data_IF_621181041508
#
_entry.id   IF_621181041508
#
_cell.length_a   1.000
_cell.length_b   1.000
_cell.length_c   1.000
_cell.angle_alpha   90.00
_cell.angle_beta   90.00
_cell.angle_gamma   90.00
#
_symmetry.space_group_name_H-M   'P 1'
#
loop_
_entity.id
_entity.type
_entity.pdbx_description
1 polymer ?
#
# COMPACT_ATOMS: atom_id res chain seq x y z
N UNK A 1 -9.79 28.39 20.05
CA UNK A 1 -9.48 27.74 18.83
C UNK A 1 -10.51 26.72 19.67
N UNK A 2 -11.75 25.97 18.71
CA UNK A 2 -12.89 25.11 19.31
C UNK A 2 -12.18 23.37 18.66
N UNK A 3 -11.55 22.39 19.64
CA UNK A 3 -10.68 21.52 19.17
C UNK A 3 -11.49 20.25 18.97
N UNK A 4 -12.58 20.51 18.79
CA UNK A 4 -13.56 19.57 18.72
C UNK A 4 -13.80 18.57 17.49
N UNK A 5 -13.88 18.73 16.29
CA UNK A 5 -13.32 18.26 14.98
C UNK A 5 -12.23 17.13 14.79
N UNK A 6 -10.90 17.85 15.96
CA UNK A 6 -9.71 17.19 15.94
C UNK A 6 -10.08 15.72 17.03
N UNK A 7 -10.94 15.96 18.03
CA UNK A 7 -11.59 15.09 18.85
C UNK A 7 -11.88 13.87 18.02
N UNK A 8 -13.01 14.26 17.17
CA UNK A 8 -13.97 13.30 16.21
C UNK A 8 -13.15 12.74 15.03
N UNK A 9 -12.16 13.57 15.03
CA UNK A 9 -11.14 12.45 13.63
C UNK A 9 -10.84 11.53 14.89
N UNK A 10 -9.79 11.77 15.81
CA UNK A 10 -9.16 10.73 16.51
C UNK A 10 -10.22 9.96 17.22
N UNK A 11 -11.38 10.54 17.56
CA UNK A 11 -12.34 8.82 18.19
C UNK A 11 -13.19 8.21 16.28
N UNK A 12 -12.90 8.78 15.57
CA UNK A 12 -13.04 7.83 14.72
C UNK A 12 -11.97 6.77 13.79
N UNK A 13 -10.39 7.18 14.39
CA UNK A 13 -9.65 6.43 14.32
C UNK A 13 -9.80 5.62 15.51
N UNK A 14 -9.78 5.79 16.32
CA UNK A 14 -9.83 4.96 17.75
C UNK A 14 -10.94 4.02 17.44
N UNK A 15 -12.25 4.32 16.98
CA UNK A 15 -13.19 2.76 16.77
C UNK A 15 -13.09 1.97 15.25
N UNK A 16 -12.37 2.20 14.46
CA UNK A 16 -11.68 1.65 13.46
C UNK A 16 -10.76 0.58 14.39
N UNK A 17 -9.49 0.43 15.28
CA UNK A 17 -9.23 -0.59 15.61
C UNK A 17 -9.65 -1.10 16.32
N UNK A 18 -11.14 -1.30 16.95
CA UNK A 18 -11.52 -2.13 17.60
C UNK A 18 -12.18 -3.32 16.22
N UNK A 19 -11.26 -4.23 15.44
CA UNK A 19 -12.00 -4.80 14.55
C UNK A 19 -11.25 -5.61 14.89
N UNK A 20 -12.66 -7.09 15.69
CA UNK A 20 -12.22 -8.33 15.97
C UNK A 20 -11.59 -8.89 14.79
N UNK A 21 -10.57 -10.31 15.16
CA UNK A 21 -9.88 -11.00 13.96
C UNK A 21 -10.75 -12.35 14.41
N UNK A 22 -11.85 -13.02 13.36
CA UNK A 22 -12.66 -13.98 13.06
C UNK A 22 -11.29 -14.99 12.93
N UNK A 23 -11.02 -15.90 13.75
CA UNK A 23 -10.18 -17.24 13.37
C UNK A 23 -11.61 -18.28 13.24
N UNK A 24 -11.04 -18.75 12.08
CA UNK A 24 -11.20 -20.17 11.47
C UNK A 24 -10.51 -21.38 11.79
N UNK A 25 -11.25 -21.74 13.25
CA UNK A 25 -10.24 -23.61 13.07
C UNK A 25 -11.23 -24.37 12.72
N UNK A 26 -10.31 -25.54 12.09
CA UNK A 26 -11.09 -26.83 11.84
C UNK A 26 -10.34 -27.55 12.82
N UNK A 27 -10.95 -28.52 13.59
CA UNK A 27 -10.55 -29.42 14.91
C UNK A 27 -10.91 -30.79 14.57
N UNK A 28 -10.31 -31.75 14.28
CA UNK A 28 -10.05 -32.98 14.58
C UNK A 28 -8.89 -33.42 16.00
N UNK A 29 -9.73 -34.65 16.26
CA UNK A 29 -9.55 -34.42 18.15
C UNK A 29 -8.04 -34.40 18.75
N UNK A 30 -7.00 -34.25 17.86
CA UNK A 30 -6.06 -33.42 18.56
C UNK A 30 -4.94 -32.43 17.68
N UNK A 31 -5.52 -32.62 16.52
CA UNK A 31 -4.48 -31.67 15.36
C UNK A 31 -5.06 -30.63 15.13
N UNK A 32 -5.08 -29.45 14.93
CA UNK A 32 -5.72 -27.86 14.37
C UNK A 32 -4.61 -28.20 13.15
N UNK A 33 -5.51 -27.83 12.03
CA UNK A 33 -4.97 -27.22 10.97
C UNK A 33 -5.35 -25.27 10.46
N UNK A 34 -4.06 -24.88 10.15
CA UNK A 34 -4.66 -23.19 10.21
C UNK A 34 -3.89 -23.24 8.75
N UNK A 35 -4.07 -22.63 8.04
CA UNK A 35 -3.31 -21.97 6.67
C UNK A 35 -3.56 -20.17 6.71
N UNK A 36 -2.25 -20.25 6.37
CA UNK A 36 -2.19 -18.55 6.41
C UNK A 36 -1.85 -18.32 5.16
N UNK A 37 -2.51 -17.04 4.12
CA UNK A 37 -1.93 -16.89 3.05
C UNK A 37 -2.75 -15.45 2.87
N UNK A 38 -1.88 -14.42 2.39
CA UNK A 38 -0.53 -14.16 2.29
C UNK A 38 0.28 -14.16 3.31
N UNK A 39 1.10 -15.61 3.69
CA UNK A 39 2.13 -14.89 4.63
C UNK A 39 2.80 -14.15 4.47
N UNK A 40 2.17 -12.67 5.32
CA UNK A 40 2.51 -11.32 5.41
C UNK A 40 2.22 -11.08 6.84
N UNK A 41 3.36 -9.51 6.76
CA UNK A 41 2.67 -9.24 8.45
C UNK A 41 1.31 -9.23 8.65
N UNK A 42 1.23 -9.85 10.44
CA UNK A 42 -0.54 -9.73 10.39
C UNK A 42 -1.23 -8.98 10.41
N UNK A 43 -2.32 -8.22 9.58
CA UNK A 43 -3.60 -7.89 9.94
C UNK A 43 -3.37 -6.47 8.89
N UNK A 44 -1.77 -6.37 8.06
CA UNK A 44 -1.72 -5.43 7.28
C UNK A 44 -2.31 -5.71 5.60
N UNK A 45 -2.44 -6.96 5.41
CA UNK A 45 -2.69 -7.54 4.37
C UNK A 45 -4.13 -8.14 4.83
N UNK A 46 -4.79 -8.13 3.74
CA UNK A 46 -6.06 -8.85 3.45
C UNK A 46 -5.80 -10.67 3.56
N UNK A 47 -6.76 -10.71 4.54
CA UNK A 47 -6.21 -12.61 4.27
C UNK A 47 -7.08 -13.17 3.79
N UNK A 48 -6.69 -14.24 2.96
CA UNK A 48 -7.54 -15.48 2.09
C UNK A 48 -7.45 -15.13 0.50
N UNK A 49 -6.72 -13.56 0.05
CA UNK A 49 -6.75 -12.89 -1.15
C UNK A 49 -5.47 -13.34 -1.70
N UNK A 50 -5.40 -13.40 -3.14
CA UNK A 50 -4.86 -13.78 -4.07
C UNK A 50 -5.20 -12.83 -5.56
N UNK A 51 -4.29 -11.89 -5.45
CA UNK A 51 -4.26 -11.13 -6.98
C UNK A 51 -3.53 -11.69 -8.11
N UNK A 52 -4.42 -11.66 -9.33
CA UNK A 52 -4.14 -12.51 -10.39
C UNK A 52 -3.34 -11.66 -10.98
N UNK A 53 -2.29 -12.61 -11.96
CA UNK A 53 -1.65 -11.56 -12.75
C UNK A 53 0.37 -12.23 -12.73
N UNK A 54 0.15 -13.71 -12.17
CA UNK A 54 1.23 -14.48 -12.02
C UNK A 54 2.22 -14.08 -11.06
N UNK A 55 1.82 -12.96 -9.96
CA UNK A 55 2.41 -13.00 -8.55
C UNK A 55 2.90 -13.93 -7.64
N UNK A 56 4.01 -14.54 -7.38
CA UNK A 56 4.40 -15.52 -6.14
C UNK A 56 4.20 -15.01 -5.09
N UNK A 57 3.06 -15.33 -4.37
CA UNK A 57 2.94 -15.33 -2.72
C UNK A 57 2.96 -16.37 -2.00
N UNK A 58 4.18 -16.00 -0.72
CA UNK A 58 4.01 -16.67 0.16
C UNK A 58 2.65 -17.05 0.90
N UNK A 59 2.78 -18.90 1.08
CA UNK A 59 1.66 -19.20 2.20
C UNK A 59 2.51 -20.42 3.19
N UNK A 60 1.57 -20.54 4.33
CA UNK A 60 1.70 -20.82 5.25
C UNK A 60 0.71 -21.94 5.48
N UNK A 61 1.13 -23.28 5.69
CA UNK A 61 0.22 -24.28 6.54
C UNK A 61 0.78 -25.11 7.97
N UNK A 62 0.21 -24.70 9.04
CA UNK A 62 0.25 -25.00 10.52
C UNK A 62 -0.25 -25.88 10.93
N UNK A 63 0.00 -27.21 11.40
CA UNK A 63 0.16 -28.02 11.76
C UNK A 63 0.10 -28.51 13.55
N UNK A 64 -0.78 -27.65 14.25
CA UNK A 64 -0.67 -27.77 15.68
C UNK A 64 -1.27 -29.39 16.45
N UNK A 65 -0.36 -29.61 17.17
CA UNK A 65 -0.63 -31.15 18.17
C UNK A 65 -1.14 -30.62 19.44
N UNK A 66 -2.35 -30.65 19.66
CA UNK A 66 -3.39 -30.12 20.75
C UNK A 66 -2.93 -31.09 21.95
N UNK A 67 -2.91 -32.48 21.58
CA UNK A 67 -2.23 -33.36 22.40
C UNK A 67 -1.43 -33.50 23.51
N UNK A 68 -1.12 -34.12 24.32
CA UNK A 68 0.04 -34.48 24.83
C UNK A 68 1.09 -35.10 24.21
N UNK A 69 1.03 -36.05 23.80
CA UNK A 69 1.86 -37.33 23.07
C UNK A 69 1.95 -36.52 21.93
N UNK A 70 3.65 -37.56 21.14
CA UNK A 70 4.01 -37.43 19.87
C UNK A 70 3.25 -37.45 18.87
N UNK A 71 2.68 -37.29 17.79
CA UNK A 71 1.97 -38.01 16.76
C UNK A 71 2.59 -37.82 15.63
N UNK A 72 2.54 -37.93 15.09
CA UNK A 72 3.44 -38.67 13.16
C UNK A 72 2.09 -38.43 12.12
N UNK A 73 2.37 -37.53 11.62
CA UNK A 73 0.85 -36.87 10.09
C UNK A 73 2.05 -37.08 9.51
N UNK A 74 1.14 -37.23 7.99
CA UNK A 74 1.31 -37.14 6.49
C UNK A 74 -0.11 -36.48 6.23
N UNK A 75 0.03 -35.09 5.49
CA UNK A 75 -0.81 -34.68 4.61
C UNK A 75 -0.38 -34.54 3.21
N UNK A 76 -1.78 -34.99 3.12
CA UNK A 76 -1.88 -34.26 1.33
C UNK A 76 -2.74 -32.70 1.49
N UNK A 77 -1.71 -32.05 0.42
CA UNK A 77 -2.40 -30.71 0.06
C UNK A 77 -2.89 -30.26 -1.24
N UNK A 78 -3.99 -30.35 -1.36
CA UNK A 78 -4.55 -30.29 -2.51
C UNK A 78 -5.06 -28.59 -3.26
N UNK A 79 -4.36 -28.15 -4.54
CA UNK A 79 -4.90 -26.84 -4.89
C UNK A 79 -5.04 -26.98 -5.65
N UNK A 80 -6.22 -25.56 -6.22
CA UNK A 80 -7.07 -26.06 -7.56
C UNK A 80 -6.30 -25.84 -8.42
N UNK A 81 -7.22 -26.37 -9.48
CA UNK A 81 -6.52 -25.85 -11.15
C UNK A 81 -6.15 -24.90 -11.55
N UNK A 82 -6.63 -23.97 -10.81
CA UNK A 82 -6.21 -22.64 -11.26
C UNK A 82 -5.06 -21.61 -11.14
N UNK A 83 -3.93 -22.71 -9.76
CA UNK A 83 -3.26 -21.90 -8.75
C UNK A 83 -2.26 -22.96 -8.75
N UNK A 84 -1.26 -22.58 -8.83
CA UNK A 84 0.31 -23.72 -9.04
C UNK A 84 0.73 -23.41 -7.91
N UNK A 85 1.51 -25.03 -7.52
CA UNK A 85 2.59 -24.73 -6.00
C UNK A 85 3.46 -24.37 -7.00
N UNK A 86 4.73 -24.33 -4.97
CA UNK A 86 6.14 -24.35 -5.33
C UNK A 86 6.17 -24.88 -4.27
N UNK A 87 7.68 -25.29 -3.66
CA UNK A 87 7.86 -25.96 -2.10
C UNK A 87 9.42 -24.89 -1.65
N UNK A 88 9.02 -23.68 -1.12
CA UNK A 88 10.74 -23.72 -0.86
C UNK A 88 11.54 -24.25 -0.10
N UNK A 89 12.92 -23.92 -0.11
CA UNK A 89 13.56 -25.22 0.88
C UNK A 89 13.34 -24.96 2.39
N UNK A 90 13.32 -25.76 2.93
CA UNK A 90 12.88 -25.34 4.38
C UNK A 90 13.01 -26.70 5.12
N UNK A 91 12.96 -26.83 6.73
CA UNK A 91 13.17 -28.26 7.44
C UNK A 91 12.58 -29.24 6.70
N UNK A 92 11.15 -29.42 6.41
CA UNK A 92 10.70 -30.41 5.70
C UNK A 92 11.02 -30.75 4.36
N UNK A 93 12.01 -29.81 3.58
CA UNK A 93 11.62 -30.37 2.21
C UNK A 93 11.67 -32.17 2.01
N UNK A 94 12.98 -32.71 2.87
CA UNK A 94 13.05 -34.09 2.23
C UNK A 94 12.19 -34.99 2.43
N UNK A 95 11.14 -34.14 2.93
CA UNK A 95 9.58 -35.19 3.19
C UNK A 95 8.35 -34.86 2.79
N UNK A 96 8.59 -33.69 1.80
CA UNK A 96 7.68 -33.42 0.66
C UNK A 96 7.95 -33.77 -0.70
N UNK A 97 6.82 -34.24 -0.94
CA UNK A 97 6.79 -34.86 -2.67
C UNK A 97 5.81 -33.90 -3.47
N UNK A 98 6.07 -33.21 -4.73
CA UNK A 98 5.55 -32.06 -5.34
C UNK A 98 5.20 -33.11 -6.72
N UNK A 99 3.82 -33.31 -7.02
CA UNK A 99 3.36 -33.94 -8.09
C UNK A 99 1.83 -32.82 -8.38
N UNK A 100 2.40 -31.86 -9.57
CA UNK A 100 1.74 -30.79 -10.35
C UNK A 100 0.92 -29.81 -8.95
N UNK A 101 -0.33 -30.11 -8.67
CA UNK A 101 -1.09 -29.27 -7.87
C UNK A 101 -1.37 -30.22 -6.80
N UNK A 102 -0.66 -31.49 -6.19
CA UNK A 102 -0.93 -32.17 -5.21
C UNK A 102 0.92 -31.83 -4.34
N UNK A 103 0.28 -31.90 -3.24
CA UNK A 103 1.66 -31.78 -2.11
C UNK A 103 1.58 -32.99 -1.35
N UNK A 104 2.58 -33.72 -1.28
CA UNK A 104 2.13 -35.16 0.22
C UNK A 104 3.66 -34.51 1.14
N UNK A 105 3.06 -34.50 2.18
CA UNK A 105 3.98 -34.59 3.34
C UNK A 105 3.63 -35.41 3.94
N UNK A 106 5.35 -36.24 4.35
CA UNK A 106 5.43 -37.60 4.92
C UNK A 106 5.70 -37.77 6.25
N UNK A 107 5.57 -38.02 7.01
CA UNK A 107 6.11 -38.92 8.33
C UNK A 107 6.42 -37.61 9.30
N UNK A 108 5.39 -36.27 9.48
CA UNK A 108 5.67 -35.11 10.14
C UNK A 108 5.09 -35.46 11.25
N UNK A 109 6.84 -35.30 12.20
CA UNK A 109 6.40 -35.75 13.80
C UNK A 109 6.10 -34.51 14.86
N UNK A 110 5.40 -34.19 15.14
CA UNK A 110 4.91 -33.65 16.10
C UNK A 110 4.33 -33.66 17.44
N UNK A 111 5.46 -32.93 19.03
CA UNK A 111 5.12 -33.18 19.86
C UNK A 111 4.11 -33.00 20.60
N UNK A 112 3.56 -33.11 21.39
CA UNK A 112 2.27 -32.47 22.23
C UNK A 112 2.54 -31.11 22.66
N UNK A 113 1.32 -30.16 22.21
CA UNK A 113 1.27 -28.73 22.21
C UNK A 113 2.49 -27.85 21.42
N UNK A 114 3.39 -28.99 20.19
CA UNK A 114 3.92 -27.92 19.54
C UNK A 114 3.38 -28.05 17.75
N UNK A 115 4.21 -27.46 17.44
CA UNK A 115 3.07 -27.06 15.91
C UNK A 115 4.57 -27.12 14.30
N UNK A 116 3.86 -27.87 13.57
CA UNK A 116 5.01 -27.60 12.29
C UNK A 116 4.58 -26.91 11.29
N UNK A 117 5.11 -26.32 10.65
CA UNK A 117 5.17 -25.62 9.67
C UNK A 117 5.64 -25.90 8.64
N UNK A 118 4.59 -26.04 7.58
CA UNK A 118 4.79 -26.17 5.89
C UNK A 118 4.74 -24.59 5.09
N UNK A 119 5.86 -24.47 4.57
CA UNK A 119 5.76 -23.25 3.64
C UNK A 119 5.49 -23.25 2.27
N UNK A 120 4.85 -22.67 1.60
CA UNK A 120 4.72 -22.91 0.44
C UNK A 120 4.79 -21.50 -0.44
N UNK A 121 4.58 -21.66 -1.62
CA UNK A 121 4.62 -20.31 -2.56
C UNK A 121 3.86 -20.95 -3.61
N UNK A 122 2.88 -19.83 -3.57
CA UNK A 122 1.19 -19.93 -4.40
C UNK A 122 1.27 -18.84 -5.67
N UNK A 123 1.17 -19.46 -6.65
CA UNK A 123 1.20 -18.68 -7.66
C UNK A 123 -0.30 -18.41 -8.45
N UNK A 124 -0.54 -17.50 -8.00
CA UNK A 124 -2.33 -17.37 -8.83
C UNK A 124 -2.23 -17.25 -10.55
N UNK A 125 -3.19 -17.35 -11.54
CA UNK A 125 -3.23 -17.34 -12.64
C UNK A 125 -2.61 -16.27 -13.49
N UNK A 126 -2.23 -16.16 -14.65
CA UNK A 126 -2.15 -14.29 -15.06
C UNK A 126 -2.96 -13.21 -15.04
N UNK A 127 -4.83 -14.15 -15.39
CA UNK A 127 -6.07 -13.71 -15.58
C UNK A 127 -7.09 -14.70 -14.70
N UNK A 128 -8.11 -14.38 -14.53
CA UNK A 128 -9.44 -14.22 -14.27
C UNK A 128 -10.26 -13.68 -14.73
N UNK A 129 -11.53 -13.82 -15.56
CA UNK A 129 -12.13 -13.26 -16.20
C UNK A 129 -13.45 -12.64 -14.60
N UNK A 130 -13.36 -13.03 -14.03
CA UNK A 130 -14.33 -12.76 -12.52
C UNK A 130 -14.09 -12.76 -11.08
N UNK A 131 -13.70 -11.75 -10.47
CA UNK A 131 -13.63 -12.53 -8.47
C UNK A 131 -14.21 -14.02 -8.31
N UNK A 132 -13.38 -15.22 -8.19
CA UNK A 132 -13.14 -16.13 -8.33
C UNK A 132 -13.09 -16.93 -6.84
N UNK A 133 -13.74 -18.13 -5.94
CA UNK A 133 -13.65 -18.00 -4.81
C UNK A 133 -12.77 -19.81 -4.93
N UNK A 134 -12.07 -19.98 -4.46
CA UNK A 134 -11.48 -21.50 -4.68
C UNK A 134 -11.05 -22.12 -3.03
N UNK A 135 -10.39 -23.61 -3.02
CA UNK A 135 -10.45 -24.14 -1.73
C UNK A 135 -9.09 -24.31 -1.88
N UNK A 136 -8.19 -24.64 -0.77
CA UNK A 136 -7.35 -25.75 -0.74
C UNK A 136 -7.92 -26.80 -0.25
N UNK A 137 -8.08 -28.18 -0.25
CA UNK A 137 -8.57 -29.24 0.58
C UNK A 137 -7.10 -30.08 0.85
N UNK A 138 -7.37 -29.85 1.93
CA UNK A 138 -5.97 -30.54 2.91
C UNK A 138 -6.48 -31.82 3.51
N UNK A 139 -5.88 -32.57 3.58
CA UNK A 139 -6.20 -34.21 4.64
C UNK A 139 -5.12 -34.57 4.85
N UNK A 140 -5.09 -34.68 6.71
CA UNK A 140 -4.59 -35.27 7.82
C UNK A 140 -4.82 -36.40 7.85
N UNK A 141 -3.48 -37.28 7.94
CA UNK A 141 -3.99 -39.33 8.76
C UNK A 141 -2.74 -39.00 9.61
N UNK A 142 -3.36 -39.05 10.69
CA UNK A 142 -2.21 -39.89 11.96
C UNK A 142 -2.27 -41.19 11.74
N UNK A 143 -0.74 -41.48 12.18
CA UNK A 143 -0.06 -43.33 11.93
C UNK A 143 -0.23 -43.93 12.60
N UNK A 144 -0.76 -43.63 13.73
CA UNK A 144 -1.19 -44.53 15.06
C UNK A 144 -2.53 -45.05 15.31
N UNK A 145 -3.41 -44.01 14.52
CA UNK A 145 -4.54 -44.88 14.68
C UNK A 145 -5.45 -45.20 13.45
N UNK A 146 -4.92 -43.93 12.25
CA UNK A 146 -5.83 -43.96 10.78
C UNK A 146 -6.56 -42.72 11.09
N UNK A 147 -7.02 -42.54 11.77
CA UNK A 147 -7.98 -41.19 11.88
C UNK A 147 -7.50 -40.42 10.84
N UNK A 148 -8.48 -39.90 9.96
CA UNK A 148 -8.23 -38.75 8.64
C UNK A 148 -8.71 -37.31 9.22
N UNK A 149 -8.53 -35.94 9.18
CA UNK A 149 -8.88 -35.45 8.90
C UNK A 149 -8.72 -34.14 7.93
N UNK A 150 -10.23 -34.08 7.43
CA UNK A 150 -10.11 -32.94 6.74
C UNK A 150 -10.54 -32.25 6.35
N UNK A 151 -9.70 -30.93 5.83
CA UNK A 151 -9.97 -29.45 6.24
C UNK A 151 -9.64 -28.70 4.93
N UNK A 152 -11.02 -27.75 4.77
CA UNK A 152 -11.11 -26.90 3.13
C UNK A 152 -10.79 -25.49 3.72
N UNK A 153 -9.67 -25.13 3.29
CA UNK A 153 -9.66 -23.47 3.13
C UNK A 153 -10.04 -22.84 2.21
N UNK A 154 -10.86 -21.90 2.38
CA UNK A 154 -11.45 -20.78 1.45
C UNK A 154 -10.43 -19.93 1.29
N UNK A 155 -10.27 -19.58 0.18
CA UNK A 155 -9.68 -18.12 -0.70
C UNK A 155 -10.45 -17.47 -1.68
N UNK A 156 -9.75 -16.37 -1.98
CA UNK A 156 -10.42 -15.95 -3.09
C UNK A 156 -9.05 -15.32 -4.33
N UNK A 157 -9.26 -15.84 -5.42
CA UNK A 157 -8.90 -14.84 -6.41
C UNK A 157 -9.20 -13.59 -6.73
N UNK A 158 -9.00 -12.30 -6.81
CA UNK A 158 -8.87 -11.41 -7.14
C UNK A 158 -8.50 -11.19 -9.47
N UNK A 159 -9.61 -10.56 -9.93
CA UNK A 159 -9.01 -10.69 -11.50
C UNK A 159 -7.61 -9.88 -11.44
N UNK A 160 -7.30 -9.53 -11.82
CA UNK A 160 -5.54 -8.89 -12.25
C UNK A 160 -6.84 -7.31 -12.49
N UNK A 161 -6.12 -6.11 -12.15
CA UNK A 161 -6.26 -5.02 -12.57
C UNK A 161 -7.03 -4.92 -14.32
N UNK A 162 -8.02 -5.02 -14.90
CA UNK A 162 -8.39 -5.33 -15.69
C UNK A 162 -7.44 -4.06 -17.15
N UNK A 163 -7.41 -4.63 -18.43
CA UNK A 163 -7.33 -3.81 -19.49
C UNK A 163 -7.78 -2.44 -19.23
N UNK A 164 -8.89 -1.88 -18.64
CA UNK A 164 -9.57 -0.36 -18.20
C UNK A 164 -8.87 -0.14 -17.36
N UNK A 165 -7.72 -0.65 -16.44
CA UNK A 165 -6.86 -0.10 -15.41
C UNK A 165 -5.59 0.15 -15.71
N UNK A 166 -5.13 -0.20 -16.85
CA UNK A 166 -4.24 0.05 -17.47
C UNK A 166 -4.36 0.63 -18.88
N UNK A 167 -5.52 1.29 -19.02
CA UNK A 167 -6.43 2.52 -19.76
C UNK A 167 -6.35 3.57 -18.95
N UNK A 168 -6.69 3.02 -17.82
CA UNK A 168 -6.63 4.52 -16.82
C UNK A 168 -5.38 5.18 -16.58
N UNK A 169 -4.38 4.17 -16.20
CA UNK A 169 -2.54 4.36 -15.86
C UNK A 169 -2.72 5.30 -17.42
N UNK A 170 -2.48 4.63 -18.95
CA UNK A 170 -2.23 4.67 -19.78
C UNK A 170 -3.07 6.72 -20.08
N UNK A 171 -4.14 6.92 -20.09
CA UNK A 171 -5.03 7.97 -20.08
C UNK A 171 -4.58 9.15 -19.56
N UNK A 172 -4.29 8.58 -17.64
CA UNK A 172 -3.55 9.69 -16.90
C UNK A 172 -2.21 9.81 -17.47
N UNK A 173 -1.83 9.09 -17.83
CA UNK A 173 0.04 9.56 -18.78
C UNK A 173 -0.71 10.37 -19.88
N UNK A 174 -1.36 10.53 -20.93
CA UNK A 174 -1.54 10.75 -22.18
C UNK A 174 -2.81 12.42 -21.80
N UNK A 175 -3.42 12.58 -20.29
CA UNK A 175 -3.71 13.34 -19.90
C UNK A 175 -2.51 14.15 -19.64
N UNK A 176 -1.79 14.03 -18.42
CA UNK A 176 -0.41 14.69 -18.45
C UNK A 176 0.43 15.19 -19.92
N UNK A 177 0.23 14.30 -20.50
CA UNK A 177 1.12 14.57 -21.68
C UNK A 177 0.25 16.01 -22.44
N UNK A 178 -1.01 15.82 -22.34
CA UNK A 178 -1.95 16.84 -23.47
C UNK A 178 -2.28 18.10 -22.42
N UNK A 179 -1.77 18.16 -20.55
CA UNK A 179 -2.09 18.91 -19.82
C UNK A 179 0.01 20.09 -19.97
N UNK A 180 0.69 19.03 -20.13
CA UNK A 180 2.12 19.65 -20.47
C UNK A 180 1.86 20.55 -21.92
N UNK A 181 1.34 19.78 -23.22
CA UNK A 181 1.41 19.99 -24.11
C UNK A 181 -0.04 21.27 -23.87
N UNK A 182 -0.74 21.47 -23.90
CA UNK A 182 -1.74 22.69 -22.97
C UNK A 182 -1.03 23.72 -22.44
N UNK A 183 -0.17 23.86 -21.46
CA UNK A 183 0.79 24.35 -20.49
C UNK A 183 1.88 25.01 -21.76
N UNK A 184 2.33 24.31 -22.48
CA UNK A 184 3.32 24.98 -23.51
C UNK A 184 2.28 25.85 -24.62
N UNK A 185 1.64 25.34 -25.10
CA UNK A 185 0.07 25.87 -26.27
C UNK A 185 -0.15 27.16 -26.08
N UNK A 186 -0.23 27.74 -23.98
CA UNK A 186 -1.02 28.36 -23.26
C UNK A 186 0.14 29.49 -22.66
N UNK A 187 1.37 28.75 -22.81
CA UNK A 187 2.53 29.88 -22.42
C UNK A 187 2.23 30.09 -20.83
N UNK A 188 1.38 28.84 -19.95
CA UNK A 188 1.68 28.90 -18.82
C UNK A 188 3.33 28.56 -17.86
N UNK A 189 4.31 28.24 -18.29
CA UNK A 189 5.55 27.84 -18.68
C UNK A 189 6.24 29.80 -18.48
N UNK A 190 5.69 30.39 -19.27
CA UNK A 190 6.24 31.72 -19.91
C UNK A 190 5.94 33.04 -18.38
N UNK A 191 4.43 32.56 -18.00
CA UNK A 191 4.50 33.04 -16.48
C UNK A 191 5.26 33.22 -15.66
N UNK A 192 6.18 31.75 -15.39
CA UNK A 192 7.17 32.15 -14.05
C UNK A 192 8.40 32.64 -14.48
N UNK A 193 8.91 33.23 -13.53
CA UNK A 193 10.23 33.68 -13.76
C UNK A 193 11.32 32.70 -13.25
N UNK A 194 12.56 33.14 -13.41
CA UNK A 194 13.76 32.27 -13.04
C UNK A 194 14.05 32.36 -11.73
N UNK A 195 13.55 33.11 -11.05
CA UNK A 195 13.40 33.31 -9.99
C UNK A 195 12.50 31.73 -9.11
N UNK A 196 11.42 31.57 -10.15
CA UNK A 196 9.98 30.90 -9.23
C UNK A 196 10.24 29.26 -9.29
N UNK A 197 11.08 29.07 -11.09
CA UNK A 197 11.34 28.30 -10.96
C UNK A 197 12.73 27.08 -10.40
N UNK A 198 13.56 28.10 -10.15
CA UNK A 198 14.52 27.80 -8.84
C UNK A 198 14.30 27.67 -7.68
N UNK A 199 13.31 28.64 -7.54
CA UNK A 199 12.17 28.30 -6.01
C UNK A 199 11.76 27.03 -5.95
N UNK A 200 11.02 26.55 -7.09
CA UNK A 200 10.27 25.41 -7.03
C UNK A 200 11.64 24.11 -6.90
N UNK A 201 12.62 24.34 -7.83
CA UNK A 201 13.92 23.16 -8.10
C UNK A 201 14.34 22.80 -6.80
N UNK A 202 14.70 23.64 -5.91
CA UNK A 202 15.29 23.95 -4.59
C UNK A 202 14.15 22.94 -3.45
N UNK A 203 12.94 23.62 -3.65
CA UNK A 203 12.12 22.99 -2.52
C UNK A 203 11.82 21.28 -3.27
N UNK A 204 11.61 21.19 -4.27
CA UNK A 204 11.36 19.77 -5.01
C UNK A 204 12.74 18.71 -4.52
N UNK A 205 14.21 19.29 -4.98
CA UNK A 205 15.23 18.67 -4.38
C UNK A 205 15.19 18.12 -2.87
N UNK A 206 14.92 19.43 -1.99
CA UNK A 206 14.70 19.10 -0.61
C UNK A 206 13.79 17.94 -0.28
N UNK A 207 12.41 17.36 -0.82
CA UNK A 207 11.51 17.12 -0.77
C UNK A 207 11.97 15.17 -1.63
N UNK A 208 12.59 15.35 -2.45
CA UNK A 208 12.80 14.41 -3.12
C UNK A 208 14.43 14.05 -2.60
N UNK A 209 15.34 14.34 -2.04
CA UNK A 209 16.48 14.12 -1.25
C UNK A 209 16.60 13.63 0.13
N UNK A 210 15.92 14.78 0.59
CA UNK A 210 16.50 15.02 2.44
C UNK A 210 15.30 14.29 3.01
N UNK A 211 13.70 14.45 2.35
CA UNK A 211 12.74 13.85 3.47
C UNK A 211 12.32 12.25 2.61
N UNK A 212 12.96 12.17 1.27
CA UNK A 212 13.21 10.80 0.72
C UNK A 212 13.59 9.95 1.72
N UNK A 213 15.05 9.89 1.74
CA UNK A 213 15.83 9.87 2.75
C UNK A 213 15.58 9.52 3.90
N UNK A 214 15.32 10.28 4.89
CA UNK A 214 14.63 10.39 6.14
C UNK A 214 13.58 9.48 6.19
N UNK A 215 12.57 9.51 5.17
CA UNK A 215 11.19 8.45 5.66
C UNK A 215 12.05 7.32 5.22
N UNK A 216 12.90 6.98 4.30
CA UNK A 216 13.60 5.21 4.15
C UNK A 216 14.29 4.87 5.12
N UNK A 217 14.54 5.71 5.96
CA UNK A 217 15.43 5.66 7.26
C UNK A 217 14.75 5.41 8.29
N UNK A 218 13.94 6.00 8.31
CA UNK A 218 13.17 5.83 9.95
C UNK A 218 11.81 5.37 9.74
N UNK A 219 10.97 5.14 8.80
CA UNK A 219 9.70 4.35 8.53
C UNK A 219 9.79 3.25 8.96
N UNK A 220 10.36 2.57 8.84
CA UNK A 220 10.66 1.16 9.88
C UNK A 220 10.55 1.16 11.38
N UNK A 221 10.99 2.42 11.71
CA UNK A 221 11.00 2.65 13.38
C UNK A 221 9.59 2.58 13.83
N UNK A 222 8.42 4.12 12.94
CA UNK A 222 7.34 4.27 13.70
C UNK A 222 6.08 3.35 12.47
N UNK A 223 6.67 2.20 12.04
CA UNK A 223 5.54 1.10 11.99
C UNK A 223 4.74 2.08 11.32
N UNK A 224 3.42 1.82 11.60
CA UNK A 224 1.81 2.22 10.75
C UNK A 224 1.46 3.94 10.49
N UNK A 225 2.68 4.79 11.72
CA UNK A 225 3.15 5.86 11.38
C UNK A 225 4.10 6.57 11.05
N UNK A 226 4.88 5.69 10.28
CA UNK A 226 5.71 6.51 9.52
C UNK A 226 5.60 6.90 8.03
N UNK A 227 4.80 6.89 7.97
CA UNK A 227 3.85 7.62 6.40
C UNK A 227 3.69 8.78 6.72
N UNK A 228 4.00 9.79 8.26
CA UNK A 228 3.50 11.01 8.32
C UNK A 228 4.83 11.68 8.70
N UNK A 229 5.71 11.14 8.46
CA UNK A 229 7.67 11.09 8.18
C UNK A 229 7.59 11.63 6.95
N UNK A 230 7.33 10.98 5.84
CA UNK A 230 7.00 12.05 4.49
C UNK A 230 5.44 12.43 4.04
N UNK A 231 4.76 12.85 4.66
CA UNK A 231 3.50 13.62 4.31
C UNK A 231 3.83 15.05 4.75
N UNK A 232 3.98 14.69 6.03
CA UNK A 232 4.36 16.64 7.03
C UNK A 232 5.47 17.01 6.28
N UNK A 233 6.69 17.04 5.48
CA UNK A 233 7.57 17.66 5.45
C UNK A 233 6.78 18.34 4.06
N UNK A 234 6.32 16.97 3.13
CA UNK A 234 5.89 17.00 1.70
C UNK A 234 4.77 18.06 1.45
N UNK A 235 3.82 18.21 2.02
CA UNK A 235 2.76 19.21 2.24
C UNK A 235 2.82 20.35 2.80
N UNK A 236 4.18 20.80 3.95
CA UNK A 236 4.67 21.97 4.14
C UNK A 236 5.37 22.49 2.85
N UNK A 237 5.85 21.65 1.87
CA UNK A 237 7.09 22.50 0.96
C UNK A 237 6.17 22.80 0.15
N UNK A 238 5.34 21.87 -0.45
CA UNK A 238 3.97 22.09 -1.17
C UNK A 238 3.22 23.59 -1.17
N UNK A 239 2.85 23.84 0.15
CA UNK A 239 2.50 25.13 0.68
C UNK A 239 3.15 26.40 0.91
N UNK A 240 4.13 25.98 1.15
CA UNK A 240 5.92 27.63 0.63
C UNK A 240 5.74 27.57 -0.63
N UNK A 241 5.91 26.49 -1.57
CA UNK A 241 5.73 26.70 -2.91
C UNK A 241 4.63 27.50 -3.48
N UNK A 242 3.01 26.45 -3.15
CA UNK A 242 2.25 28.08 -3.52
C UNK A 242 2.10 29.29 -3.08
N UNK A 243 2.96 29.82 -1.76
CA UNK A 243 3.02 30.80 -1.28
C UNK A 243 4.11 31.77 -1.72
N UNK A 244 4.82 31.18 -1.65
CA UNK A 244 6.08 31.97 -2.67
C UNK A 244 6.25 32.27 -4.07
N UNK A 245 5.78 31.36 -4.98
CA UNK A 245 5.46 31.65 -6.29
C UNK A 245 4.07 31.97 -6.69
N UNK A 246 3.00 31.54 -6.11
CA UNK A 246 1.88 32.25 -6.46
C UNK A 246 1.66 32.08 -8.03
N UNK A 247 1.63 31.17 -8.51
CA UNK A 247 1.10 31.13 -10.34
C UNK A 247 0.74 29.41 -10.05
N UNK A 248 -0.38 30.02 -11.21
CA UNK A 248 -1.34 28.31 -11.36
C UNK A 248 -0.25 26.73 -12.21
N UNK A 249 -0.25 25.84 -11.82
CA UNK A 249 0.19 24.61 -11.99
C UNK A 249 1.53 24.95 -10.79
N UNK A 250 1.87 25.87 -9.83
CA UNK A 250 2.86 25.15 -9.07
C UNK A 250 3.11 23.99 -8.11
N UNK A 251 1.85 23.41 -7.80
CA UNK A 251 2.16 22.20 -7.20
C UNK A 251 2.42 21.16 -8.06
N UNK A 252 1.47 20.81 -9.21
CA UNK A 252 2.00 19.93 -10.00
C UNK A 252 3.20 20.15 -11.02
N UNK A 253 3.54 21.28 -11.06
CA UNK A 253 5.45 21.44 -11.52
C UNK A 253 6.34 20.83 -10.02
N UNK A 254 5.91 21.19 -9.12
CA UNK A 254 6.50 20.82 -8.12
C UNK A 254 6.72 19.27 -7.72
N UNK A 255 5.89 18.91 -7.70
CA UNK A 255 5.85 16.78 -7.77
C UNK A 255 6.56 16.72 -9.04
N UNK A 256 6.45 17.22 -10.17
CA UNK A 256 6.66 16.82 -11.22
C UNK A 256 8.59 16.81 -11.33
N UNK A 257 8.89 17.73 -10.73
CA UNK A 257 10.22 18.22 -10.31
C UNK A 257 10.74 17.17 -9.77
N UNK A 258 10.24 16.91 -8.79
CA UNK A 258 10.39 16.20 -7.49
C UNK A 258 10.38 14.30 -7.69
N UNK A 259 9.40 14.18 -8.74
CA UNK A 259 9.95 12.78 -9.23
C UNK A 259 10.84 12.91 -10.25
N UNK A 260 11.33 13.28 -11.47
CA UNK A 260 12.63 13.72 -11.68
C UNK A 260 13.70 13.48 -11.26
N UNK A 261 14.03 14.46 -10.20
CA UNK A 261 15.02 14.17 -9.04
C UNK A 261 14.85 12.90 -8.59
N UNK A 262 14.29 12.28 -8.26
CA UNK A 262 13.98 10.64 -7.79
C UNK A 262 14.25 9.83 -8.05
N UNK A 263 13.66 10.13 -9.31
CA UNK A 263 14.33 8.82 -11.04
C UNK A 263 15.52 9.03 -10.81
N UNK A 264 16.43 10.75 -10.82
CA UNK A 264 18.07 10.54 -11.30
C UNK A 264 18.84 9.94 -10.20
N UNK A 265 18.13 10.06 -8.93
CA UNK A 265 19.21 9.86 -7.37
C UNK A 265 18.64 8.50 -7.01
N UNK A 266 17.03 7.81 -7.46
CA UNK A 266 17.47 6.88 -6.68
C UNK A 266 16.89 5.77 -7.42
N UNK A 267 16.94 6.16 -9.01
CA UNK A 267 17.00 4.86 -10.14
C UNK A 267 15.83 4.34 -9.79
N UNK A 268 14.54 5.29 -9.60
CA UNK A 268 13.69 4.98 -9.31
C UNK A 268 12.51 5.18 -10.72
N UNK A 269 11.72 3.73 -10.98
CA UNK A 269 10.84 3.48 -12.10
C UNK A 269 10.14 4.41 -12.23
N UNK A 270 9.62 5.39 -12.23
CA UNK A 270 8.62 6.49 -11.76
C UNK A 270 7.62 6.63 -13.26
N UNK A 271 8.27 6.51 -14.18
CA UNK A 271 7.20 5.75 -15.32
C UNK A 271 5.71 5.11 -14.92
N UNK A 272 5.76 4.34 -14.20
CA UNK A 272 4.54 2.97 -13.72
C UNK A 272 3.58 4.28 -12.55
N UNK A 273 4.27 4.97 -12.09
CA UNK A 273 3.06 5.61 -10.89
C UNK A 273 3.93 7.72 -11.02
N UNK A 274 4.42 7.96 -12.27
CA UNK A 274 4.14 9.57 -12.20
C UNK A 274 3.00 10.26 -12.28
N UNK A 275 1.74 9.40 -13.07
CA UNK A 275 0.78 9.89 -13.14
C UNK A 275 -0.34 10.03 -11.45
N UNK A 276 0.44 8.91 -10.71
CA UNK A 276 -0.24 9.39 -9.39
C UNK A 276 0.39 10.55 -8.33
N UNK A 277 2.23 10.56 -8.30
CA UNK A 277 2.27 12.39 -8.05
C UNK A 277 1.72 13.43 -8.40
N UNK A 278 1.81 13.42 -10.02
CA UNK A 278 1.01 14.26 -10.66
C UNK A 278 -0.41 14.59 -10.62
N UNK A 279 -1.51 13.61 -10.15
CA UNK A 279 -2.53 14.02 -9.53
C UNK A 279 -2.67 14.34 -8.76
N UNK A 280 -1.69 14.17 -7.90
CA UNK A 280 -1.80 15.04 -5.94
C UNK A 280 -1.67 17.03 -6.43
N UNK A 281 -0.41 16.75 -7.45
CA UNK A 281 -0.72 18.12 -7.37
C UNK A 281 -1.83 19.05 -8.09
N UNK A 282 -1.84 18.28 -9.50
CA UNK A 282 -3.14 18.76 -10.29
C UNK A 282 -4.93 19.08 -9.39
N UNK A 283 -4.69 17.80 -8.22
CA UNK A 283 -6.29 18.39 -7.31
C UNK A 283 -5.89 19.76 -6.60
N UNK A 284 -4.78 19.61 -6.47
CA UNK A 284 -3.86 21.00 -5.37
C UNK A 284 -4.19 22.42 -6.07
N UNK A 285 -3.49 22.30 -7.40
CA UNK A 285 -3.61 23.65 -8.50
C UNK A 285 -5.29 23.73 -8.92
N UNK A 286 -6.11 22.89 -8.96
CA UNK A 286 -7.72 23.02 -9.07
C UNK A 286 -8.18 22.92 -7.83
N UNK A 287 -8.00 23.00 -6.88
CA UNK A 287 -8.19 23.62 -5.39
C UNK A 287 -8.34 25.12 -5.71
N UNK A 288 -6.96 25.86 -5.81
CA UNK A 288 -6.87 26.50 -5.61
C UNK A 288 -7.35 28.25 -6.62
N UNK A 289 -7.07 26.74 -7.73
CA UNK A 289 -8.25 27.53 -9.19
C UNK A 289 -9.85 27.76 -8.77
N UNK A 290 -10.56 26.66 -7.81
CA UNK A 290 -11.72 26.93 -7.29
C UNK A 290 -11.95 28.27 -6.09
N UNK A 291 -10.78 28.11 -5.44
CA UNK A 291 -10.39 29.11 -4.36
C UNK A 291 -10.38 30.48 -4.58
N UNK A 292 -10.38 30.95 -6.39
CA UNK A 292 -10.21 31.78 -6.74
C UNK A 292 -8.89 32.47 -6.56
N UNK A 293 -7.96 31.85 -6.67
CA UNK A 293 -6.28 31.80 -6.99
C UNK A 293 -5.99 32.29 -5.63
N UNK A 294 -6.36 31.83 -4.65
CA UNK A 294 -5.69 31.92 -2.78
C UNK A 294 -4.50 30.75 -3.05
N UNK A 295 -3.41 31.21 -3.26
CA UNK A 295 -2.18 30.71 -3.01
C UNK A 295 -1.67 30.39 -1.49
N UNK A 296 -2.75 29.74 -0.77
CA UNK A 296 -2.64 29.36 0.46
C UNK A 296 -2.40 30.63 1.39
N UNK A 297 -2.78 31.52 1.04
CA UNK A 297 -3.29 33.08 1.90
C UNK A 297 -3.34 33.16 2.79
N UNK A 298 -4.69 31.90 3.52
CA UNK A 298 -4.91 31.62 4.28
C UNK A 298 -4.60 30.48 4.93
N UNK A 299 -4.38 29.90 6.39
CA UNK A 299 -4.13 29.04 7.08
C UNK A 299 -5.37 28.07 6.91
N UNK A 300 -6.35 28.30 6.50
CA UNK A 300 -7.40 27.52 6.63
C UNK A 300 -7.18 27.10 5.17
N UNK A 301 -6.90 28.04 4.03
CA UNK A 301 -6.26 27.40 2.53
C UNK A 301 -5.12 26.20 2.72
N UNK A 302 -4.15 26.72 3.50
CA UNK A 302 -3.33 25.84 3.42
C UNK A 302 -3.04 24.47 4.21
N UNK A 303 -4.03 24.35 5.38
CA UNK A 303 -4.66 23.23 5.78
C UNK A 303 -5.52 22.51 4.70
N UNK A 304 -6.72 23.07 3.77
CA UNK A 304 -6.98 22.42 2.93
C UNK A 304 -6.40 21.72 1.68
N UNK A 305 -5.47 22.50 1.23
CA UNK A 305 -4.23 21.73 0.15
C UNK A 305 -3.75 20.75 0.76
N UNK A 306 -3.11 20.67 1.65
CA UNK A 306 -2.42 19.88 2.38
C UNK A 306 -3.03 18.42 2.93
N UNK A 307 -4.58 18.46 3.19
CA UNK A 307 -5.26 17.28 3.69
C UNK A 307 -6.08 16.69 2.58
N UNK A 308 -6.27 17.29 1.17
CA UNK A 308 -6.55 16.76 -0.38
C UNK A 308 -5.47 16.27 -0.96
N UNK A 309 -4.25 16.57 -0.50
CA UNK A 309 -3.23 16.22 -1.15
C UNK A 309 -3.02 14.91 -0.86
N UNK A 310 -2.91 14.92 0.75
CA UNK A 310 -2.57 13.72 1.70
C UNK A 310 -3.62 12.33 1.34
N UNK A 311 -4.95 12.70 1.25
CA UNK A 311 -5.95 12.31 0.81
C UNK A 311 -5.84 11.37 -0.97
N UNK A 312 -5.90 12.17 -1.50
CA UNK A 312 -5.70 11.91 -2.73
C UNK A 312 -5.05 10.91 -3.45
N UNK A 313 -3.15 11.19 -2.47
CA UNK A 313 -2.00 10.97 -2.43
C UNK A 313 -2.57 9.40 -1.87
N UNK A 314 -2.77 8.48 -0.90
CA UNK A 314 -2.68 7.77 -0.39
C UNK A 314 -4.22 6.77 -0.58
N UNK A 315 -5.22 7.42 -0.78
CA UNK A 315 -6.53 6.78 -1.28
C UNK A 315 -6.01 6.09 -3.02
N UNK A 316 -5.25 6.98 -3.89
CA UNK A 316 -4.80 6.28 -5.07
C UNK A 316 -4.03 5.68 -5.00
N UNK A 317 -3.15 5.15 -4.17
CA UNK A 317 -2.09 4.37 -3.69
C UNK A 317 -2.69 2.80 -3.53
N UNK A 318 -3.59 2.94 -2.20
CA UNK A 318 -4.00 1.75 -1.53
C UNK A 318 -5.68 1.34 -2.67
N UNK A 319 -6.06 2.09 -2.95
CA UNK A 319 -7.12 1.68 -4.19
C UNK A 319 -7.04 1.67 -5.37
N UNK A 320 -6.04 2.09 -6.01
CA UNK A 320 -5.68 2.10 -7.68
C UNK A 320 -4.01 1.21 -7.89
N UNK A 321 -3.02 1.81 -7.10
CA UNK A 321 -1.49 1.83 -7.28
C UNK A 321 -1.17 0.24 -7.23
N UNK A 322 -1.08 0.48 -6.17
CA UNK A 322 -1.14 -0.78 -4.97
C UNK A 322 -1.60 -2.17 -5.65
N UNK A 323 -2.74 -2.48 -5.96
CA UNK A 323 -3.69 -3.58 -6.52
C UNK A 323 -2.87 -3.93 -7.79
N UNK A 324 -2.67 -2.29 -8.56
CA UNK A 324 -2.48 -2.62 -9.96
C UNK A 324 -0.89 -2.74 -10.54
N UNK A 325 0.16 -1.91 -9.77
CA UNK A 325 1.48 -2.43 -10.09
C UNK A 325 2.02 -3.26 -9.26
N UNK A 326 1.89 -3.34 -8.06
CA UNK A 326 2.29 -4.15 -6.85
C UNK A 326 1.65 -5.79 -6.95
N UNK A 327 0.09 -5.92 -7.14
CA UNK A 327 -0.19 -6.57 -7.15
C UNK A 327 -0.78 -6.90 -5.67
N UNK A 328 -0.75 -5.93 -4.74
CA UNK A 328 -0.86 -6.40 -3.16
C UNK A 328 -2.14 -5.53 -3.15
N UNK A 329 -2.75 -6.41 -2.48
CA UNK A 329 -4.56 -6.06 -1.41
C UNK A 329 -4.47 -6.07 0.01
N UNK A 330 -4.24 -4.75 0.01
CA UNK A 330 -4.26 -3.96 1.75
C UNK A 330 -5.48 -4.41 2.41
N UNK A 331 -5.76 -4.70 3.75
CA UNK A 331 -7.15 -4.35 4.56
C UNK A 331 -7.52 -3.36 4.38
N UNK A 332 -8.96 -3.31 3.92
CA UNK A 332 -9.88 -2.01 4.52
C UNK A 332 -9.30 -1.16 5.05
N UNK A 333 -9.04 -1.76 6.31
CA UNK A 333 -9.21 -1.30 7.93
C UNK A 333 -7.31 -0.27 7.80
N UNK A 334 -6.74 -1.06 7.48
CA UNK A 334 -5.83 -0.69 7.01
C UNK A 334 -5.23 0.64 6.01
N UNK A 335 -5.88 0.41 5.15
CA UNK A 335 -5.75 1.31 4.10
C UNK A 335 -6.61 2.34 4.62
N UNK A 336 -7.60 2.77 4.83
CA UNK A 336 -8.21 4.00 5.91
C UNK A 336 -7.34 4.29 6.88
N UNK A 337 -6.72 3.86 7.64
CA UNK A 337 -6.02 4.29 9.00
C UNK A 337 -4.75 5.03 7.95
N UNK A 338 -4.40 4.59 7.16
CA UNK A 338 -3.43 5.00 6.69
C UNK A 338 -3.63 6.68 5.30
N UNK A 339 -4.81 6.56 4.83
CA UNK A 339 -5.49 7.58 4.66
C UNK A 339 -5.79 8.89 5.65
N UNK A 340 -6.22 8.21 6.66
CA UNK A 340 -6.36 9.30 7.84
C UNK A 340 -5.24 9.41 8.50
N UNK A 341 -3.92 8.98 8.15
CA UNK A 341 -2.80 9.33 8.84
C UNK A 341 -2.52 10.43 7.98
N UNK A 342 -2.62 9.80 6.29
CA UNK A 342 -2.35 10.86 5.20
C UNK A 342 -2.43 12.39 5.74
N UNK A 343 -4.10 12.41 6.01
CA UNK A 343 -4.70 13.67 5.98
C UNK A 343 -4.09 14.43 7.02
N UNK A 344 -3.98 13.48 8.19
CA UNK A 344 -3.44 14.36 9.71
C UNK A 344 -2.13 14.92 8.98
N UNK A 345 -1.58 14.20 8.30
CA UNK A 345 -0.12 14.60 7.99
C UNK A 345 -0.13 15.75 7.33
N UNK A 346 -1.14 15.82 6.38
CA UNK A 346 -1.41 16.96 5.56
C UNK A 346 -2.09 18.49 6.19
N UNK A 347 -2.59 18.02 7.41
CA UNK A 347 -3.34 19.14 7.82
C UNK A 347 -2.12 19.51 8.75
N UNK A 348 -0.90 18.89 9.53
CA UNK A 348 0.08 19.98 10.16
C UNK A 348 0.86 20.12 9.40
N UNK A 349 1.31 19.40 8.17
CA UNK A 349 1.92 19.97 6.81
C UNK A 349 1.59 21.28 6.66
N UNK A 350 0.40 21.49 6.02
CA UNK A 350 0.04 22.54 5.45
C UNK A 350 -0.24 23.37 6.87
N UNK A 351 -0.16 23.63 8.19
CA UNK A 351 -0.17 24.32 9.25
C UNK A 351 1.27 24.89 9.24
N UNK A 352 1.86 23.93 9.34
CA UNK A 352 3.61 24.08 9.10
C UNK A 352 4.18 25.02 8.36
N UNK A 353 3.55 24.50 7.09
CA UNK A 353 4.42 25.43 5.75
C UNK A 353 3.30 26.73 5.50
N UNK A 354 2.32 27.04 6.27
CA UNK A 354 1.74 28.27 6.10
C UNK A 354 2.90 29.25 6.94
N UNK A 355 3.03 28.62 8.37
CA UNK A 355 3.64 29.78 9.25
C UNK A 355 5.04 29.84 8.61
N UNK A 356 5.74 28.70 8.18
CA UNK A 356 7.20 28.92 7.34
C UNK A 356 6.95 29.87 6.31
N UNK A 357 5.93 29.97 5.69
CA UNK A 357 6.00 30.48 4.10
C UNK A 357 5.82 32.29 4.46
N UNK A 358 4.97 32.23 5.80
CA UNK A 358 4.82 33.94 6.02
C UNK A 358 6.18 34.50 6.28
N UNK A 359 6.86 33.70 7.42
CA UNK A 359 8.02 34.16 8.08
C UNK A 359 9.08 34.52 6.86
N UNK A 360 9.24 33.48 6.06
CA UNK A 360 10.39 33.74 4.60
C UNK A 360 9.83 34.43 3.78
N UNK A 361 8.89 35.18 3.16
CA UNK A 361 8.17 36.28 2.85
C UNK A 361 8.39 37.50 3.63
N UNK A 362 8.45 37.38 4.32
CA UNK A 362 8.77 38.46 5.64
C UNK A 362 10.27 38.95 5.66
N UNK A 363 11.18 37.59 5.32
CA UNK A 363 12.62 37.92 5.29
C UNK A 363 12.86 38.56 3.73
N UNK A 364 11.98 38.37 2.93
CA UNK A 364 12.21 38.67 1.47
C UNK A 364 12.23 40.38 1.36
N UNK A 365 11.19 40.92 2.66
CA UNK A 365 11.21 42.25 2.48
C UNK A 365 12.09 42.93 3.51
#
# INVERSE_FOLDING_TARGET
MNYRPLLFVFAIILALLLSSVVHAAGSADNIDITVIIPDRPKGMFEPDKLVAGGSEERARIVFENRGAETATISATIVAPDLVSLSVPIQELSEQITEDGNTLTVSNMEIAGGKSAIVRLRVTPPDSIPMKTMKRFHITAAAAEDGSRTEYSHRFTIIPPPSWITYGTILASLLLVVIAIFAVKRFGVLEMFTTIDLVTIALLAALAGVVFRWFWQTFNDIFGPFGGLLFTIPVSALMVIALHLVRKPGTATLLFLVDQLVCMVIWGSNITVWLGWYLLEGAVVDTEVALFKMNYADTRIAAIIYGMSRGFIAYWLFYFLFAPTAWKICYAPWYSWLQIGLAVLGGLIGGSIGYDAAKKMRGAML
#
